data_IF_131364362417
#
_entry.id   IF_131364362417
#
_cell.length_a   1.000
_cell.length_b   1.000
_cell.length_c   1.000
_cell.angle_alpha   90.00
_cell.angle_beta   90.00
_cell.angle_gamma   90.00
#
_symmetry.space_group_name_H-M   'P 1'
#
loop_
_entity.id
_entity.type
_entity.pdbx_description
1 polymer ?
#
# COMPACT_ATOMS: atom_id res chain seq x y z
N UNK A 1 -20.04 -9.53 9.10
CA UNK A 1 -18.98 -8.02 8.71
C UNK A 1 -18.21 -8.67 7.61
N UNK A 2 -18.25 -8.33 6.37
CA UNK A 2 -18.04 -8.25 5.11
C UNK A 2 -16.71 -8.30 4.90
N UNK A 3 -15.44 -9.07 4.51
CA UNK A 3 -13.93 -8.81 5.03
C UNK A 3 -13.56 -8.47 3.47
N UNK A 4 -14.24 -7.07 3.24
CA UNK A 4 -13.79 -6.22 1.90
C UNK A 4 -13.51 -5.11 2.37
N UNK A 5 -12.48 -4.25 1.82
CA UNK A 5 -12.60 -2.68 1.52
C UNK A 5 -13.01 -2.06 -0.07
N UNK A 6 -14.12 -1.05 0.62
CA UNK A 6 -14.93 -0.50 -0.24
C UNK A 6 -14.79 0.40 -1.27
N UNK A 7 -14.75 0.88 -1.74
CA UNK A 7 -14.59 2.56 -2.39
C UNK A 7 -16.06 3.42 -2.24
N UNK A 8 -15.53 5.20 -2.24
CA UNK A 8 -17.13 5.66 -2.55
C UNK A 8 -17.22 6.34 -3.30
N UNK A 9 -18.41 6.69 -3.97
CA UNK A 9 -18.41 7.42 -4.97
C UNK A 9 -18.06 8.81 -5.20
N UNK A 10 -18.31 9.54 -4.23
CA UNK A 10 -18.17 11.33 -4.03
C UNK A 10 -17.55 11.63 -2.60
N UNK A 11 -17.88 12.78 -2.60
CA UNK A 11 -17.28 13.13 -1.40
C UNK A 11 -18.21 12.94 -0.06
N UNK A 12 -19.60 12.81 -0.48
CA UNK A 12 -20.26 12.10 0.64
C UNK A 12 -20.74 10.89 0.43
N UNK A 13 -21.54 10.05 1.54
CA UNK A 13 -22.36 8.81 1.28
C UNK A 13 -23.44 9.11 1.06
N UNK A 14 -23.65 8.32 -0.17
CA UNK A 14 -25.20 8.14 -0.64
C UNK A 14 -26.40 7.52 -0.26
N UNK A 15 -27.41 7.76 -0.25
CA UNK A 15 -28.14 6.96 -0.01
C UNK A 15 -28.46 5.83 0.27
N UNK A 16 -27.87 4.99 -1.29
CA UNK A 16 -28.02 3.89 -1.46
C UNK A 16 -26.54 3.02 -1.12
N UNK A 17 -25.49 3.44 -0.58
CA UNK A 17 -24.56 3.49 -0.61
C UNK A 17 -24.49 3.09 1.11
N UNK A 18 -25.83 3.94 1.63
CA UNK A 18 -25.80 4.12 3.13
C UNK A 18 -26.09 2.63 3.81
N UNK A 19 -27.14 2.34 2.71
CA UNK A 19 -28.17 1.12 2.88
C UNK A 19 -27.29 -0.10 2.34
N UNK A 20 -26.02 0.24 1.72
CA UNK A 20 -25.58 -1.03 1.26
C UNK A 20 -23.96 -1.13 2.60
N UNK A 21 -23.81 -0.29 3.32
CA UNK A 21 -22.74 -0.24 4.42
C UNK A 21 -23.51 -1.06 5.84
N UNK A 22 -24.89 -0.51 5.62
CA UNK A 22 -25.22 -0.95 6.87
C UNK A 22 -25.95 -2.65 6.91
N UNK A 23 -25.79 -3.08 5.41
CA UNK A 23 -26.47 -4.79 5.13
C UNK A 23 -25.36 -5.17 5.16
N UNK A 24 -24.17 -4.76 4.80
CA UNK A 24 -22.76 -5.68 4.47
C UNK A 24 -22.09 -5.62 6.05
N UNK A 25 -21.56 -4.45 6.22
CA UNK A 25 -20.89 -3.84 7.26
C UNK A 25 -19.30 -4.29 6.67
N UNK A 26 -18.95 -3.55 5.66
CA UNK A 26 -17.53 -3.95 4.98
C UNK A 26 -16.33 -3.60 6.15
N UNK A 27 -15.40 -4.62 5.48
CA UNK A 27 -14.28 -4.42 7.00
C UNK A 27 -13.68 -2.67 7.16
N UNK A 28 -13.47 -2.12 6.07
CA UNK A 28 -13.29 -1.05 5.59
C UNK A 28 -13.64 -0.44 4.44
N UNK A 29 -12.91 0.89 4.11
CA UNK A 29 -13.14 2.19 2.93
C UNK A 29 -11.86 2.49 2.54
N UNK A 30 -11.54 2.06 0.74
CA UNK A 30 -10.25 2.56 0.29
C UNK A 30 -11.09 4.52 -0.20
N UNK A 31 -10.36 5.50 0.04
CA UNK A 31 -10.37 7.07 -0.07
C UNK A 31 -9.69 7.17 -1.57
N UNK A 32 -10.11 7.86 -2.71
CA UNK A 32 -9.22 8.29 -4.07
C UNK A 32 -9.24 9.48 -3.67
N UNK A 33 -8.55 10.47 -4.47
CA UNK A 33 -8.86 11.87 -4.95
C UNK A 33 -10.19 12.36 -5.14
N UNK A 34 -10.88 11.66 -5.71
CA UNK A 34 -12.30 12.36 -5.99
C UNK A 34 -13.03 12.06 -5.01
N UNK A 35 -12.87 11.59 -3.76
CA UNK A 35 -13.47 12.02 -2.61
C UNK A 35 -12.59 12.89 -1.05
N UNK A 36 -11.78 13.63 -1.81
CA UNK A 36 -11.15 14.44 -1.08
C UNK A 36 -11.04 16.02 -1.28
N UNK A 37 -12.02 17.08 -1.30
CA UNK A 37 -12.36 18.37 -1.59
C UNK A 37 -11.38 19.10 -0.68
N UNK A 38 -12.14 19.13 0.64
CA UNK A 38 -11.42 19.98 1.74
C UNK A 38 -11.25 18.91 2.70
N UNK A 39 -10.42 19.79 4.12
CA UNK A 39 -10.33 18.83 5.38
C UNK A 39 -11.47 18.91 6.02
N UNK A 40 -12.50 19.28 5.97
CA UNK A 40 -13.80 19.65 6.71
C UNK A 40 -14.83 18.35 6.46
N UNK A 41 -14.12 18.58 4.99
CA UNK A 41 -15.27 17.37 3.77
C UNK A 41 -15.33 15.99 4.52
N UNK A 42 -13.67 16.01 4.18
CA UNK A 42 -13.17 14.32 4.27
C UNK A 42 -13.09 13.78 5.79
N UNK A 43 -13.39 14.53 7.04
CA UNK A 43 -13.35 14.76 8.64
C UNK A 43 -15.10 14.60 8.36
N UNK A 44 -15.72 14.43 7.86
CA UNK A 44 -17.18 14.70 7.66
C UNK A 44 -17.39 13.58 7.23
N UNK A 45 -16.70 13.07 5.88
CA UNK A 45 -16.67 11.53 5.34
C UNK A 45 -16.52 10.23 6.46
N UNK A 46 -15.34 10.53 6.99
CA UNK A 46 -14.49 9.54 7.83
C UNK A 46 -15.24 9.12 8.41
N UNK A 47 -16.04 10.40 9.45
CA UNK A 47 -16.72 10.22 10.25
C UNK A 47 -18.43 9.63 10.16
N UNK A 48 -18.62 9.98 8.92
CA UNK A 48 -20.01 9.35 8.88
C UNK A 48 -20.05 7.94 8.70
N UNK A 49 -18.86 7.10 7.56
CA UNK A 49 -18.42 6.28 7.20
C UNK A 49 -18.17 5.26 9.04
N UNK A 50 -17.50 5.82 9.61
CA UNK A 50 -17.78 5.45 11.29
C UNK A 50 -18.57 4.99 11.67
N UNK A 51 -19.75 5.67 11.99
CA UNK A 51 -21.26 5.93 12.32
C UNK A 51 -22.14 4.79 11.81
N UNK A 52 -21.79 4.26 10.31
CA UNK A 52 -22.50 3.65 9.47
C UNK A 52 -21.98 1.95 9.97
N UNK A 53 -20.66 1.91 10.10
CA UNK A 53 -20.56 0.47 10.79
C UNK A 53 -20.75 0.41 12.27
N UNK A 54 -20.66 -1.23 12.84
CA UNK A 54 -21.23 -1.41 14.17
C UNK A 54 -19.65 -2.04 14.61
N UNK A 55 -18.66 -1.96 13.81
CA UNK A 55 -17.30 -2.17 14.35
C UNK A 55 -16.65 -0.38 14.17
N UNK A 56 -14.89 -0.70 14.77
CA UNK A 56 -14.07 0.25 13.92
C UNK A 56 -13.37 -0.28 12.25
N UNK A 57 -13.87 0.58 11.80
CA UNK A 57 -13.68 0.40 9.96
C UNK A 57 -11.93 0.70 10.04
N UNK A 58 -11.77 0.23 8.99
CA UNK A 58 -10.49 0.63 7.88
C UNK A 58 -10.45 1.88 7.76
N UNK A 59 -9.71 2.95 7.45
CA UNK A 59 -10.08 4.13 6.40
C UNK A 59 -8.99 3.95 6.02
N UNK A 60 -8.57 3.60 4.13
CA UNK A 60 -7.35 3.55 3.91
C UNK A 60 -7.32 4.49 2.63
N UNK A 61 -6.25 4.86 2.29
CA UNK A 61 -5.72 5.87 1.28
C UNK A 61 -4.34 5.16 0.52
N UNK A 62 -4.23 5.33 -0.21
CA UNK A 62 -2.68 5.71 -1.13
C UNK A 62 -1.67 7.27 -0.83
N UNK A 63 -1.16 7.04 -0.11
CA UNK A 63 -0.93 8.34 0.05
C UNK A 63 1.06 8.02 0.52
N UNK A 64 1.74 7.64 -0.57
CA UNK A 64 3.10 7.54 -1.07
C UNK A 64 4.06 8.63 -1.13
N UNK A 65 3.37 9.82 -1.35
CA UNK A 65 4.42 10.73 -1.62
C UNK A 65 4.46 10.99 -3.42
N UNK A 66 5.57 12.07 -4.28
CA UNK A 66 5.35 12.08 -5.21
C UNK A 66 4.07 12.58 -6.41
N UNK A 67 3.81 10.97 -7.57
CA UNK A 67 2.66 11.58 -8.12
C UNK A 67 1.59 10.53 -7.30
N UNK A 68 1.59 9.64 -6.48
CA UNK A 68 0.67 9.35 -5.69
C UNK A 68 0.33 9.60 -4.67
N UNK A 69 -0.20 11.49 -4.53
CA UNK A 69 -0.58 12.07 -3.19
C UNK A 69 -2.34 11.85 -3.49
N UNK A 70 -3.02 11.83 -2.39
CA UNK A 70 -4.28 11.76 -2.65
C UNK A 70 -5.00 12.69 -2.02
N UNK A 71 -4.08 13.19 -1.18
CA UNK A 71 -4.35 15.04 -0.58
C UNK A 71 -3.73 15.78 -1.23
N UNK A 72 -3.54 15.83 -2.51
CA UNK A 72 -2.79 17.10 -3.42
C UNK A 72 -4.23 18.29 -3.76
N UNK A 73 -5.23 18.01 -3.33
CA UNK A 73 -6.05 19.28 -3.26
C UNK A 73 -6.22 19.78 -1.96
N UNK A 74 -5.59 19.54 -1.46
CA UNK A 74 -5.78 20.16 0.67
C UNK A 74 -4.56 20.64 0.67
N UNK A 75 -3.53 20.88 -0.59
CA UNK A 75 -2.30 21.39 -0.72
C UNK A 75 -0.94 20.72 0.15
N UNK A 76 -1.20 19.44 -0.02
CA UNK A 76 -0.19 18.83 1.11
C UNK A 76 0.43 17.93 -0.17
N UNK A 77 1.76 18.44 -1.16
CA UNK A 77 2.11 18.15 -1.97
C UNK A 77 3.89 17.63 -1.02
N UNK A 78 3.86 16.12 -1.29
CA UNK A 78 4.73 15.47 -0.67
C UNK A 78 5.78 14.99 -1.62
N UNK A 79 6.75 14.35 -1.02
CA UNK A 79 8.21 14.39 -1.95
C UNK A 79 7.88 12.66 -2.75
N UNK A 80 8.90 12.66 -3.47
CA UNK A 80 8.35 11.26 -3.86
C UNK A 80 9.61 9.86 -3.13
N UNK A 81 9.13 8.66 -2.45
CA UNK A 81 10.05 7.80 -2.34
C UNK A 81 11.84 8.20 -2.95
N UNK A 82 11.34 8.11 -4.51
CA UNK A 82 13.17 8.67 -5.01
C UNK A 82 13.87 9.69 -5.10
N UNK A 83 13.03 10.77 -4.98
CA UNK A 83 13.87 11.84 -4.48
C UNK A 83 14.26 11.95 -3.50
N UNK A 84 13.95 11.44 -2.32
CA UNK A 84 14.53 11.65 -1.07
C UNK A 84 15.47 10.21 -0.62
N UNK A 85 15.25 8.96 -1.67
CA UNK A 85 16.25 8.39 -1.72
C UNK A 85 17.72 9.17 -2.10
N UNK A 86 17.66 9.53 -3.13
CA UNK A 86 19.09 10.61 -4.32
C UNK A 86 19.36 10.70 -3.34
N UNK A 87 18.44 11.65 -2.66
CA UNK A 87 19.41 12.99 -1.23
C UNK A 87 20.20 11.90 -0.31
N UNK A 88 20.19 10.80 -0.41
CA UNK A 88 19.96 10.05 1.56
C UNK A 88 20.00 10.57 2.49
N UNK A 89 18.60 11.26 2.21
CA UNK A 89 18.42 11.99 3.73
C UNK A 89 17.20 10.96 4.20
N UNK A 90 17.88 10.71 5.55
CA UNK A 90 17.02 9.70 6.90
C UNK A 90 16.51 11.01 7.21
N UNK A 91 17.40 11.70 7.74
CA UNK A 91 15.66 12.87 8.45
C UNK A 91 14.73 13.00 7.42
N UNK A 92 14.61 13.07 6.16
CA UNK A 92 13.83 13.77 5.14
C UNK A 92 12.75 12.77 5.39
N UNK A 93 13.31 11.37 5.29
CA UNK A 93 12.24 10.34 5.23
C UNK A 93 11.41 9.93 6.81
N UNK A 94 12.19 10.42 8.29
CA UNK A 94 11.63 10.82 8.98
C UNK A 94 10.28 11.42 9.01
N UNK A 95 10.83 12.99 8.52
CA UNK A 95 9.68 13.88 8.31
C UNK A 95 8.72 13.24 7.39
N UNK A 96 9.15 12.73 6.15
CA UNK A 96 8.00 12.40 5.35
C UNK A 96 6.81 11.27 5.94
N UNK A 97 7.11 10.40 7.22
CA UNK A 97 6.37 9.61 7.62
C UNK A 97 5.21 10.23 8.71
N UNK A 98 6.29 10.80 9.12
CA UNK A 98 5.37 11.41 10.42
C UNK A 98 4.76 12.64 9.74
N UNK A 99 4.92 13.52 8.69
CA UNK A 99 3.94 14.70 8.13
C UNK A 99 2.63 13.61 7.61
N UNK A 100 2.67 12.68 6.89
CA UNK A 100 1.57 11.54 6.37
C UNK A 100 1.16 11.27 7.61
N UNK A 101 1.70 10.68 8.45
CA UNK A 101 0.64 10.15 9.74
C UNK A 101 0.05 11.38 10.01
N UNK A 102 0.62 12.17 10.72
CA UNK A 102 -0.25 13.39 11.05
C UNK A 102 -1.61 14.06 10.36
N UNK A 103 -0.99 14.11 9.07
CA UNK A 103 -2.04 14.63 8.15
C UNK A 103 -3.50 13.68 7.90
N UNK A 104 -2.86 11.92 8.04
CA UNK A 104 -3.89 11.40 7.58
C UNK A 104 -4.49 11.26 8.50
N UNK A 105 -4.14 10.77 10.12
CA UNK A 105 -4.97 10.61 11.32
C UNK A 105 -6.01 12.30 11.56
N UNK A 106 -5.58 13.26 11.41
CA UNK A 106 -6.25 13.95 11.37
C UNK A 106 -7.49 14.20 10.02
N UNK A 107 -7.27 13.44 8.92
CA UNK A 107 -8.49 13.20 8.35
C UNK A 107 -9.19 11.94 8.43
N UNK A 108 -8.94 11.26 9.23
CA UNK A 108 -9.19 10.27 9.98
C UNK A 108 -9.31 8.48 9.12
N UNK A 109 -7.98 9.16 8.42
CA UNK A 109 -7.31 7.85 7.81
C UNK A 109 -6.79 6.79 8.88
N UNK A 110 -6.63 5.75 8.78
CA UNK A 110 -6.27 5.12 9.52
C UNK A 110 -4.86 4.12 8.97
N UNK A 111 -5.10 3.56 8.23
CA UNK A 111 -4.40 2.89 7.16
C UNK A 111 -3.89 3.43 6.27
N UNK A 112 -2.56 3.70 5.77
CA UNK A 112 -1.96 3.65 4.46
C UNK A 112 -1.54 2.96 3.81
N UNK A 113 -1.95 2.43 2.37
CA UNK A 113 -1.18 1.74 1.45
C UNK A 113 -0.14 2.18 0.69
N UNK A 114 1.00 2.11 2.17
CA UNK A 114 2.59 2.31 1.66
C UNK A 114 2.90 1.82 3.07
N UNK A 115 4.75 1.05 3.02
CA UNK A 115 5.69 1.76 1.75
C UNK A 115 5.30 0.93 0.79
N UNK A 116 5.95 1.54 -0.76
CA UNK A 116 6.15 0.54 -1.50
C UNK A 116 7.59 -0.18 -1.41
N UNK A 117 7.37 -1.08 -2.05
CA UNK A 117 8.81 -2.38 -1.11
C UNK A 117 9.29 -3.14 -2.36
N UNK A 118 8.97 -2.54 -3.51
CA UNK A 118 9.06 -3.12 -4.69
C UNK A 118 10.78 -2.68 -4.91
N UNK A 119 11.82 -3.29 -5.77
CA UNK A 119 12.92 -2.83 -5.97
C UNK A 119 13.09 -2.34 -7.54
N UNK A 120 13.47 -1.25 -7.69
CA UNK A 120 13.67 -0.62 -9.05
C UNK A 120 14.86 -1.08 -9.27
N UNK A 121 14.34 -1.93 -10.59
CA UNK A 121 15.37 -2.51 -11.21
C UNK A 121 16.04 -1.75 -12.57
N UNK A 122 15.06 -1.48 -12.77
CA UNK A 122 14.95 -0.56 -14.17
C UNK A 122 13.89 0.68 -14.08
N UNK A 123 14.59 1.92 -13.69
CA UNK A 123 13.73 3.24 -13.78
C UNK A 123 13.32 3.80 -14.83
N UNK A 124 13.67 3.00 -16.01
CA UNK A 124 12.90 3.58 -17.24
C UNK A 124 12.15 2.59 -17.71
N UNK A 125 12.13 1.57 -16.94
CA UNK A 125 10.89 0.71 -17.37
C UNK A 125 9.52 1.14 -17.51
N UNK A 126 8.54 1.47 -18.52
CA UNK A 126 7.16 1.65 -18.66
C UNK A 126 5.76 0.70 -17.57
N UNK A 127 6.63 0.50 -16.21
CA UNK A 127 5.67 0.12 -15.56
C UNK A 127 5.29 1.06 -14.60
N UNK A 128 4.33 0.78 -13.51
CA UNK A 128 3.59 1.57 -12.24
C UNK A 128 4.43 2.11 -11.19
N UNK A 129 6.13 1.66 -11.53
CA UNK A 129 6.82 2.43 -10.31
C UNK A 129 7.82 3.62 -10.40
N UNK A 130 8.18 3.61 -11.64
CA UNK A 130 9.02 5.03 -11.86
C UNK A 130 8.50 6.00 -10.60
N UNK A 131 9.66 6.91 -9.81
CA UNK A 131 9.87 7.61 -8.67
C UNK A 131 8.79 6.91 -7.18
N UNK A 132 8.75 5.97 -7.39
CA UNK A 132 7.89 5.20 -5.77
C UNK A 132 8.82 4.53 -5.10
N UNK A 133 9.50 3.39 -5.82
CA UNK A 133 10.82 3.18 -5.19
C UNK A 133 11.56 3.53 -4.16
N UNK A 134 12.11 2.86 -2.46
CA UNK A 134 12.99 3.36 -1.86
C UNK A 134 14.64 3.17 -2.21
N UNK A 135 14.32 2.43 -3.56
CA UNK A 135 16.02 2.36 -4.02
C UNK A 135 15.68 0.68 -4.79
N UNK A 136 17.03 0.81 -5.46
CA UNK A 136 17.45 -0.49 -6.49
C UNK A 136 17.98 -1.38 -5.94
N UNK A 137 18.26 -1.86 -4.87
CA UNK A 137 18.21 -2.83 -4.35
C UNK A 137 17.96 -3.13 -3.08
N UNK A 138 17.19 -4.44 -2.68
CA UNK A 138 16.76 -5.02 -1.31
C UNK A 138 16.84 -3.90 -0.04
N UNK A 139 18.60 -3.66 0.37
CA UNK A 139 19.24 -3.06 1.27
C UNK A 139 18.51 -1.76 1.84
N UNK A 140 18.69 -1.05 0.42
CA UNK A 140 18.00 0.42 0.57
C UNK A 140 16.63 0.68 0.47
N UNK A 141 15.91 -0.63 0.15
CA UNK A 141 14.51 -0.64 0.26
C UNK A 141 13.89 -1.28 1.46
N UNK A 142 14.54 -2.12 2.29
CA UNK A 142 14.31 -2.38 3.71
C UNK A 142 14.45 -1.15 4.67
N UNK A 143 15.81 -0.49 4.10
CA UNK A 143 16.74 0.35 5.54
C UNK A 143 15.11 1.58 4.99
N UNK A 144 15.07 2.13 4.34
CA UNK A 144 14.62 3.43 4.15
C UNK A 144 12.73 3.09 4.23
N UNK A 145 12.25 2.19 3.38
CA UNK A 145 11.19 1.54 3.62
C UNK A 145 10.35 1.40 4.99
N UNK A 146 11.84 0.81 6.07
CA UNK A 146 11.25 0.42 7.26
C UNK A 146 11.07 1.78 8.32
N UNK A 147 12.07 2.50 8.01
CA UNK A 147 12.20 4.45 8.57
C UNK A 147 10.81 4.92 8.22
N UNK A 148 10.17 4.89 6.84
CA UNK A 148 8.98 5.84 6.58
C UNK A 148 7.86 4.58 7.52
N UNK A 149 7.72 3.48 7.48
CA UNK A 149 6.83 2.56 7.81
C UNK A 149 6.58 2.81 9.64
N UNK A 150 7.41 2.94 10.06
CA UNK A 150 8.33 3.15 11.68
C UNK A 150 7.38 4.06 11.51
N UNK A 151 7.58 5.48 11.06
CA UNK A 151 7.23 6.92 11.26
C UNK A 151 5.65 6.93 10.95
N UNK A 152 5.69 6.33 10.28
CA UNK A 152 3.76 5.98 9.93
C UNK A 152 2.69 5.39 11.28
N UNK A 153 3.43 4.48 11.61
CA UNK A 153 2.94 3.90 12.99
C UNK A 153 3.14 4.39 14.37
N UNK A 154 4.31 5.22 14.24
CA UNK A 154 4.85 6.21 15.24
C UNK A 154 3.66 7.09 15.50
N UNK A 155 2.78 7.92 14.48
CA UNK A 155 2.18 8.90 14.06
C UNK A 155 0.86 8.19 14.32
N UNK A 156 0.51 6.82 14.53
CA UNK A 156 -0.60 5.97 14.95
C UNK A 156 -1.59 5.56 13.43
N UNK A 157 -1.00 6.07 12.69
CA UNK A 157 -1.43 5.34 11.21
C UNK A 157 -0.73 4.00 10.86
N UNK A 158 -1.47 2.75 10.25
CA UNK A 158 -1.01 1.56 9.74
C UNK A 158 -0.59 1.72 8.72
N UNK A 159 0.54 1.08 8.20
CA UNK A 159 0.68 0.59 7.49
C UNK A 159 0.93 -0.79 6.03
N UNK A 160 0.90 -0.74 4.84
CA UNK A 160 0.85 -1.59 4.13
C UNK A 160 1.99 -1.51 3.09
N UNK A 161 2.53 -2.86 3.50
CA UNK A 161 3.63 -3.00 1.92
C UNK A 161 3.06 -3.49 0.88
N UNK A 162 3.41 -3.06 0.05
CA UNK A 162 3.30 -3.30 -1.83
C UNK A 162 4.29 -3.25 -2.15
N UNK A 163 4.32 -4.31 -3.67
CA UNK A 163 2.92 -5.18 -4.10
C UNK A 163 3.90 -6.62 -4.06
N UNK A 164 3.30 -7.46 -2.98
CA UNK A 164 3.98 -8.45 -2.72
C UNK A 164 3.77 -9.69 -3.66
N UNK A 165 4.70 -10.57 -4.43
CA UNK A 165 6.27 -10.60 -3.56
C UNK A 165 7.05 -9.76 -4.22
N UNK A 166 6.85 -8.57 -4.99
CA UNK A 166 7.82 -7.63 -5.54
C UNK A 166 7.37 -7.60 -7.36
N UNK A 167 7.00 -6.57 -7.33
CA UNK A 167 6.31 -6.59 -8.88
C UNK A 167 7.92 -5.70 -9.50
N UNK A 168 9.09 -5.41 -8.84
CA UNK A 168 10.01 -4.45 -9.66
C UNK A 168 10.69 -4.73 -11.09
N UNK A 169 10.19 -5.78 -11.25
CA UNK A 169 10.89 -5.98 -12.49
C UNK A 169 10.36 -6.26 -14.07
N UNK A 170 8.86 -6.29 -13.10
CA UNK A 170 7.74 -6.16 -14.16
C UNK A 170 7.93 -4.70 -15.43
N UNK A 171 8.02 -5.28 -16.94
CA UNK A 171 8.10 -4.37 -18.21
C UNK A 171 6.69 -3.15 -18.59
N UNK A 172 5.78 -3.86 -18.07
CA UNK A 172 4.61 -3.28 -18.52
C UNK A 172 3.89 -2.77 -17.17
N UNK A 173 2.46 -1.64 -16.83
CA UNK A 173 1.91 -1.49 -15.97
C UNK A 173 0.35 -2.68 -16.14
N UNK A 174 0.58 -2.99 -14.70
CA UNK A 174 -0.69 -3.55 -14.06
C UNK A 174 -1.94 -3.27 -14.95
N UNK A 175 -1.95 -1.94 -14.98
CA UNK A 175 -3.42 -1.13 -14.90
C UNK A 175 -4.12 -1.46 -16.27
N UNK A 176 -3.10 -1.22 -17.07
CA UNK A 176 -3.00 -1.69 -18.59
C UNK A 176 -3.32 -3.54 -19.25
N UNK A 177 -2.33 -4.00 -18.78
CA UNK A 177 -2.01 -5.37 -19.24
C UNK A 177 -1.30 -6.54 -17.85
N UNK A 178 -1.65 -7.55 -18.15
CA UNK A 178 -0.86 -8.61 -16.91
C UNK A 178 0.38 -8.86 -16.96
N UNK A 179 1.22 -8.36 -16.37
CA UNK A 179 2.88 -8.13 -16.30
C UNK A 179 3.27 -9.72 -16.41
N UNK A 180 3.69 -10.30 -16.93
CA UNK A 180 4.66 -11.50 -16.77
C UNK A 180 6.32 -11.24 -16.03
N UNK A 181 6.54 -11.59 -15.26
CA UNK A 181 7.74 -11.71 -13.97
C UNK A 181 8.48 -12.82 -14.24
N UNK A 182 9.36 -13.76 -15.28
CA UNK A 182 9.98 -15.02 -15.61
C UNK A 182 10.72 -15.12 -14.73
N UNK A 183 10.75 -15.47 -13.11
CA UNK A 183 11.38 -15.93 -12.13
C UNK A 183 11.47 -17.06 -11.64
N UNK A 184 12.29 -17.63 -11.28
CA UNK A 184 12.38 -18.53 -10.25
C UNK A 184 11.93 -18.32 -8.75
N UNK A 185 11.30 -19.45 -8.17
CA UNK A 185 11.53 -19.47 -6.82
C UNK A 185 12.36 -18.69 -5.99
N UNK A 186 13.89 -19.17 -6.35
CA UNK A 186 15.19 -19.60 -5.74
C UNK A 186 16.12 -17.86 -5.46
N UNK A 187 15.19 -17.34 -6.58
CA UNK A 187 16.13 -15.79 -6.86
C UNK A 187 15.54 -14.75 -6.86
N UNK A 188 13.88 -15.16 -6.25
CA UNK A 188 12.84 -14.37 -6.00
C UNK A 188 13.37 -14.16 -4.29
N UNK A 189 13.21 -14.93 -3.92
CA UNK A 189 13.73 -15.22 -2.40
C UNK A 189 15.43 -14.33 -1.65
N UNK A 190 16.18 -14.66 -3.00
CA UNK A 190 17.58 -14.23 -3.09
C UNK A 190 17.11 -12.12 -3.16
N UNK A 191 16.02 -11.88 -3.56
CA UNK A 191 16.30 -10.31 -4.15
C UNK A 191 14.67 -9.70 -4.10
N UNK A 192 13.53 -9.71 -4.84
CA UNK A 192 12.35 -8.84 -4.62
C UNK A 192 11.70 -9.36 -3.44
N UNK A 193 11.81 -10.19 -2.94
CA UNK A 193 10.85 -10.93 -2.06
C UNK A 193 11.84 -10.55 -0.13
N UNK A 194 12.84 -10.49 -0.19
CA UNK A 194 13.63 -9.50 0.70
C UNK A 194 13.26 -8.67 1.64
N UNK A 195 12.75 -7.38 0.81
CA UNK A 195 11.97 -6.34 1.79
C UNK A 195 10.87 -6.66 2.68
N UNK A 196 10.22 -7.66 2.05
CA UNK A 196 9.05 -8.39 2.43
C UNK A 196 9.24 -9.08 3.20
N UNK A 197 9.86 -10.11 3.41
CA UNK A 197 10.36 -10.97 4.40
C UNK A 197 10.79 -9.83 5.88
N UNK A 198 12.03 -9.16 5.44
CA UNK A 198 12.46 -8.25 6.70
C UNK A 198 11.42 -6.99 6.86
N UNK A 199 10.54 -6.67 6.42
CA UNK A 199 9.45 -6.05 7.07
C UNK A 199 7.83 -6.22 7.88
N UNK A 200 7.77 -7.58 7.08
CA UNK A 200 6.84 -8.14 7.73
C UNK A 200 6.48 -7.42 8.96
N UNK A 201 6.95 -8.08 9.80
CA UNK A 201 7.15 -7.81 11.56
C UNK A 201 6.61 -6.66 12.27
N UNK A 202 7.09 -5.81 10.97
CA UNK A 202 6.52 -4.27 11.63
C UNK A 202 5.66 -3.80 10.91
N UNK A 203 4.64 -4.57 9.68
CA UNK A 203 3.66 -4.01 8.64
C UNK A 203 2.37 -4.48 9.31
N UNK A 204 1.28 -3.41 9.07
CA UNK A 204 0.17 -3.95 9.29
C UNK A 204 -0.99 -4.97 8.22
N UNK A 205 -0.37 -4.61 7.27
CA UNK A 205 -1.11 -5.96 6.16
C UNK A 205 0.06 -5.68 5.28
N UNK A 206 0.05 -6.65 3.89
CA UNK A 206 0.79 -6.57 2.59
C UNK A 206 -0.28 -6.92 1.39
N UNK A 207 0.12 -5.80 0.63
CA UNK A 207 -1.09 -6.05 -0.80
C UNK A 207 -0.10 -6.94 -1.98
N UNK A 208 -0.89 -7.40 -2.00
CA UNK A 208 -0.28 -8.82 -3.44
C UNK A 208 -0.45 -7.44 -4.49
N UNK A 209 0.34 -8.51 -5.37
CA UNK A 209 0.43 -7.91 -6.79
C UNK A 209 -0.04 -8.56 -8.07
N UNK A 210 -0.40 -7.96 -8.76
CA UNK A 210 -0.99 -8.21 -10.15
C UNK A 210 -0.15 -8.47 -11.38
N UNK A 211 0.61 -9.98 -10.88
CA UNK A 211 1.59 -10.17 -12.11
C UNK A 211 2.12 -11.63 -11.88
N UNK A 212 2.10 -12.48 -13.24
CA UNK A 212 2.15 -13.63 -13.42
C UNK A 212 3.78 -13.86 -13.51
N UNK A 213 3.78 -15.26 -12.24
CA UNK A 213 5.20 -15.83 -12.18
C UNK A 213 5.02 -16.93 -12.53
N UNK A 214 4.96 -17.24 -14.03
CA UNK A 214 4.86 -19.12 -14.86
C UNK A 214 6.26 -19.57 -13.78
N UNK A 215 7.33 -19.44 -13.67
CA UNK A 215 7.94 -20.40 -12.89
C UNK A 215 7.56 -21.04 -11.18
N UNK A 216 6.68 -20.15 -11.16
CA UNK A 216 6.04 -20.46 -9.72
C UNK A 216 4.65 -20.81 -9.38
N UNK A 217 3.66 -20.47 -10.26
CA UNK A 217 2.41 -20.65 -10.76
C UNK A 217 2.24 -20.18 -12.23
N UNK A 218 1.90 -21.26 -13.06
CA UNK A 218 1.63 -20.79 -14.60
C UNK A 218 0.54 -20.76 -14.57
N UNK A 219 -0.67 -20.75 -13.75
CA UNK A 219 -2.34 -20.58 -13.74
C UNK A 219 -2.77 -19.37 -13.21
N UNK A 220 -2.40 -19.01 -12.70
CA UNK A 220 -2.86 -17.97 -11.14
C UNK A 220 -1.34 -16.74 -11.90
N UNK A 221 -2.52 -15.25 -11.45
CA UNK A 221 -1.78 -14.73 -11.47
C UNK A 221 -1.22 -14.36 -9.60
N UNK A 222 -0.12 -13.52 -9.07
CA UNK A 222 0.48 -13.61 -7.42
C UNK A 222 -1.08 -13.67 -6.59
N UNK A 223 -1.87 -12.55 -6.97
CA UNK A 223 -3.15 -12.29 -6.08
C UNK A 223 -3.66 -13.43 -5.96
N UNK A 224 -4.29 -14.23 -6.70
CA UNK A 224 -4.99 -15.33 -6.97
C UNK A 224 -4.19 -16.68 -6.85
N UNK A 225 -3.16 -17.09 -6.72
CA UNK A 225 -2.38 -17.65 -5.97
C UNK A 225 -2.17 -18.51 -4.83
N UNK A 226 -2.08 -19.62 -5.35
CA UNK A 226 -2.56 -20.05 -3.49
C UNK A 226 -0.71 -20.56 -3.15
N UNK A 227 -0.29 -21.01 -3.77
CA UNK A 227 1.35 -21.07 -3.95
C UNK A 227 2.38 -19.97 -3.46
N UNK A 228 1.65 -18.78 -4.23
CA UNK A 228 2.09 -17.33 -3.99
C UNK A 228 1.92 -16.86 -2.33
N UNK A 229 0.78 -16.92 -2.16
CA UNK A 229 0.09 -16.18 -1.35
C UNK A 229 0.34 -16.93 0.32
N UNK A 230 -0.02 -18.42 0.19
CA UNK A 230 0.49 -19.34 1.13
C UNK A 230 1.51 -19.60 0.90
N UNK A 231 2.60 -20.11 -0.02
CA UNK A 231 4.21 -20.43 0.50
C UNK A 231 4.98 -19.36 1.13
N UNK A 232 4.52 -18.11 0.54
CA UNK A 232 5.53 -17.23 0.54
C UNK A 232 4.90 -16.24 2.08
N UNK A 233 4.04 -16.43 2.44
CA UNK A 233 3.42 -15.30 3.28
C UNK A 233 3.37 -16.43 4.72
N UNK A 234 3.01 -17.57 4.35
CA UNK A 234 3.66 -18.35 5.73
C UNK A 234 5.39 -18.27 6.10
N UNK A 235 5.83 -18.21 5.32
CA UNK A 235 7.71 -18.02 5.54
C UNK A 235 7.59 -16.50 6.08
N UNK A 236 7.25 -15.73 6.06
CA UNK A 236 6.90 -14.27 6.68
C UNK A 236 6.50 -14.11 7.99
N UNK A 237 5.61 -15.24 7.93
CA UNK A 237 4.22 -15.20 9.24
C UNK A 237 4.93 -16.25 10.28
N UNK A 238 6.43 -16.55 10.20
CA UNK A 238 7.11 -16.45 11.46
C UNK A 238 7.00 -16.30 12.64
N UNK A 239 6.03 -15.12 12.56
CA UNK A 239 5.85 -13.74 13.40
C UNK A 239 5.07 -13.55 14.15
N UNK A 240 3.45 -14.45 13.28
CA UNK A 240 1.99 -14.53 14.32
C UNK A 240 1.03 -13.27 13.60
N UNK A 241 1.34 -12.66 12.65
CA UNK A 241 0.31 -11.30 12.17
C UNK A 241 -0.03 -11.68 10.58
N UNK A 242 -1.60 -11.74 10.48
CA UNK A 242 -2.58 -11.96 9.76
C UNK A 242 -2.24 -11.59 7.75
N UNK A 243 -2.43 -11.91 6.86
CA UNK A 243 -1.82 -11.26 5.74
C UNK A 243 -3.38 -11.51 5.10
N UNK A 244 -3.64 -10.12 4.61
CA UNK A 244 -4.76 -9.84 4.53
C UNK A 244 -5.10 -9.34 2.27
N UNK A 245 -5.47 -10.36 1.91
CA UNK A 245 -5.66 -10.36 0.51
C UNK A 245 -7.14 -9.67 0.47
#
# INVERSE_FOLDING_TARGET
MLPALIGISGHEVGAEEEAAIRRWQPAGFILFSRNIDSVEQVRGLTESLRKLCLHHPVIAVDQEGGRVVRTASLGLNLPSPASLARLGSVGGIVELGAVTALALRYLGVNLNFAPVLDICHDPSAANALPGRCWGDNAQDVISRGGVYASNLRRGGVQSCGKHFPGMGRALADPHFSLPVVDLDERELFKTDLLPFLALCPALSSIMSAHIMLPQIDPDYPATLSERVIRGFCATASVSGRGVYG
#
